data_IF_869633929628
#
_entry.id   IF_869633929628
#
_cell.length_a   1.000
_cell.length_b   1.000
_cell.length_c   1.000
_cell.angle_alpha   90.00
_cell.angle_beta   90.00
_cell.angle_gamma   90.00
#
_symmetry.space_group_name_H-M   'P 1'
#
loop_
_entity.id
_entity.type
_entity.pdbx_description
1 polymer ?
#
# COMPACT_ATOMS: atom_id res chain seq x y z
N UNK A 1 7.44 -52.53 16.94
CA UNK A 1 8.72 -51.22 17.01
C UNK A 1 8.22 -50.04 15.78
N UNK A 2 7.87 -49.12 16.41
CA UNK A 2 8.39 -47.73 15.53
C UNK A 2 8.74 -48.04 14.03
N UNK A 3 7.91 -47.97 13.23
CA UNK A 3 8.04 -47.81 11.41
C UNK A 3 9.26 -47.03 11.41
N UNK A 4 9.64 -47.06 10.84
CA UNK A 4 10.80 -46.10 9.82
C UNK A 4 9.87 -44.95 10.06
N UNK A 5 9.11 -44.96 8.92
CA UNK A 5 8.17 -43.93 8.50
C UNK A 5 7.76 -42.82 9.58
N UNK A 6 6.79 -43.81 10.72
CA UNK A 6 6.26 -42.73 11.64
C UNK A 6 7.34 -41.57 12.37
N UNK A 7 9.50 -42.44 12.87
CA UNK A 7 10.23 -41.76 13.73
C UNK A 7 10.64 -40.75 12.85
N UNK A 8 11.11 -40.95 11.07
CA UNK A 8 11.23 -39.76 10.31
C UNK A 8 10.48 -38.91 10.13
N UNK A 9 8.70 -39.21 9.59
CA UNK A 9 7.99 -38.02 10.12
C UNK A 9 8.02 -36.84 11.46
N UNK A 10 7.92 -38.06 12.34
CA UNK A 10 7.83 -36.81 13.39
C UNK A 10 8.75 -36.09 13.78
N UNK A 11 9.87 -36.69 13.58
CA UNK A 11 11.63 -36.24 13.53
C UNK A 11 11.58 -34.57 13.02
N UNK A 12 10.80 -34.96 11.52
CA UNK A 12 10.81 -33.92 10.40
C UNK A 12 10.00 -32.99 11.40
N UNK A 13 8.62 -33.53 11.78
CA UNK A 13 7.63 -32.27 12.19
C UNK A 13 8.13 -31.05 13.23
N UNK A 14 8.78 -31.91 14.34
CA UNK A 14 9.42 -31.15 15.68
C UNK A 14 10.71 -30.04 15.08
N UNK A 15 11.68 -30.57 13.92
CA UNK A 15 12.51 -29.99 13.14
C UNK A 15 11.58 -29.07 12.52
N UNK A 16 10.34 -29.14 11.70
CA UNK A 16 9.71 -27.85 11.00
C UNK A 16 9.38 -27.06 11.97
N UNK A 17 8.95 -27.54 13.78
CA UNK A 17 8.22 -26.44 14.45
C UNK A 17 8.97 -25.26 14.86
N UNK A 18 10.41 -26.06 15.14
CA UNK A 18 11.98 -25.69 16.03
C UNK A 18 12.07 -24.54 14.62
N UNK A 19 12.18 -24.59 13.21
CA UNK A 19 12.48 -23.52 12.43
C UNK A 19 11.37 -22.59 12.12
N UNK A 20 10.20 -22.91 11.89
CA UNK A 20 8.93 -21.85 12.38
C UNK A 20 9.27 -20.98 13.61
N UNK A 21 9.01 -21.84 14.45
CA UNK A 21 9.49 -20.60 16.10
C UNK A 21 10.27 -19.83 16.06
N UNK A 22 11.95 -20.73 15.58
CA UNK A 22 13.15 -19.60 15.74
C UNK A 22 13.03 -18.61 14.72
N UNK A 23 11.84 -18.57 13.16
CA UNK A 23 12.04 -17.30 11.92
C UNK A 23 13.23 -17.57 11.53
N UNK A 24 14.21 -18.15 11.60
CA UNK A 24 15.81 -18.21 10.87
C UNK A 24 15.53 -18.47 9.63
N UNK A 25 14.50 -19.01 8.80
CA UNK A 25 14.10 -19.19 7.27
C UNK A 25 12.67 -18.71 7.22
N UNK A 26 12.43 -17.97 5.91
CA UNK A 26 10.87 -17.95 5.41
C UNK A 26 10.25 -19.03 5.85
N UNK A 27 9.19 -19.04 6.49
CA UNK A 27 7.91 -19.93 6.61
C UNK A 27 7.57 -21.27 5.37
N UNK A 28 7.44 -20.22 3.95
CA UNK A 28 7.42 -21.03 3.01
C UNK A 28 8.78 -22.02 2.48
N UNK A 29 9.66 -21.40 3.25
CA UNK A 29 10.57 -22.61 2.27
C UNK A 29 10.63 -23.41 3.79
N UNK A 30 10.58 -23.24 5.07
CA UNK A 30 10.55 -24.52 6.31
C UNK A 30 9.59 -25.68 5.69
N UNK A 31 8.14 -25.23 5.60
CA UNK A 31 7.25 -25.87 4.69
C UNK A 31 7.48 -26.78 3.55
N UNK A 32 7.99 -26.24 2.72
CA UNK A 32 8.10 -26.74 1.73
C UNK A 32 9.95 -27.85 1.16
N UNK A 33 10.45 -27.03 2.19
CA UNK A 33 11.79 -28.43 2.13
C UNK A 33 11.22 -29.47 2.88
N UNK A 34 10.51 -29.40 4.31
CA UNK A 34 9.56 -30.43 4.60
C UNK A 34 9.03 -31.26 4.13
N UNK A 35 8.40 -30.76 2.81
CA UNK A 35 7.78 -31.52 2.08
C UNK A 35 8.18 -32.64 1.01
N UNK A 36 9.60 -31.48 0.69
CA UNK A 36 10.79 -32.27 -0.26
C UNK A 36 11.67 -33.52 1.01
N UNK A 37 11.53 -33.36 1.83
CA UNK A 37 12.49 -34.32 2.81
C UNK A 37 11.25 -35.51 3.10
N UNK A 38 9.67 -35.44 3.24
CA UNK A 38 9.11 -36.50 2.82
C UNK A 38 9.58 -37.16 1.90
N UNK A 39 9.15 -36.18 0.82
CA UNK A 39 9.17 -37.26 -0.58
C UNK A 39 10.67 -37.90 -0.05
N UNK A 40 11.67 -37.36 0.15
CA UNK A 40 13.33 -38.82 -0.04
C UNK A 40 13.00 -39.45 0.88
N UNK A 41 12.39 -39.09 2.16
CA UNK A 41 12.93 -40.00 2.87
C UNK A 41 11.23 -41.61 2.51
N UNK A 42 10.81 -41.33 2.01
CA UNK A 42 9.98 -42.14 0.99
C UNK A 42 8.61 -42.27 1.51
N UNK A 43 8.05 -41.52 2.60
CA UNK A 43 6.87 -41.32 3.49
C UNK A 43 5.57 -40.88 2.15
N UNK A 44 5.82 -40.25 1.77
CA UNK A 44 5.07 -39.96 0.29
C UNK A 44 5.71 -40.43 -1.20
N UNK A 45 4.61 -40.22 -2.27
CA UNK A 45 5.22 -40.73 -3.50
C UNK A 45 4.88 -38.66 -3.56
N UNK A 46 5.89 -38.29 -5.17
CA UNK A 46 5.39 -36.85 -5.89
C UNK A 46 4.45 -36.71 -6.11
N UNK A 47 3.21 -37.83 -6.75
CA UNK A 47 2.24 -37.38 -6.93
C UNK A 47 1.33 -37.23 -5.43
N UNK A 48 1.50 -37.19 -3.91
CA UNK A 48 0.54 -37.12 -2.96
C UNK A 48 1.20 -35.73 -2.97
N UNK A 49 2.60 -35.90 -2.85
CA UNK A 49 3.02 -33.90 -2.76
C UNK A 49 2.53 -33.34 -3.25
N UNK A 50 2.26 -33.43 -4.55
CA UNK A 50 2.08 -32.27 -5.23
C UNK A 50 0.95 -32.02 -5.45
N UNK A 51 -0.32 -33.36 -5.02
CA UNK A 51 -1.64 -33.11 -4.78
C UNK A 51 -1.88 -31.80 -4.43
N UNK A 52 -1.77 -31.07 -3.63
CA UNK A 52 -2.00 -29.50 -2.65
C UNK A 52 -2.14 -28.73 -3.70
N UNK A 53 -1.40 -28.83 -4.75
CA UNK A 53 -1.35 -28.18 -6.30
C UNK A 53 -2.44 -27.51 -7.08
N UNK A 54 -3.21 -28.51 -6.74
CA UNK A 54 -4.82 -28.86 -7.34
C UNK A 54 -5.58 -28.67 -6.51
N UNK A 55 -5.40 -28.35 -5.32
CA UNK A 55 -6.34 -28.43 -4.51
C UNK A 55 -7.72 -27.20 -4.46
N UNK A 56 -8.80 -27.63 -4.50
CA UNK A 56 -9.90 -25.72 -4.44
C UNK A 56 -9.36 -25.21 -3.51
N UNK A 57 -9.15 -25.25 -2.37
CA UNK A 57 -8.98 -24.42 -1.37
C UNK A 57 -7.78 -23.87 -1.67
N UNK A 58 -7.09 -23.92 -2.31
CA UNK A 58 -5.55 -23.42 -2.66
C UNK A 58 -6.07 -22.26 -3.60
N UNK A 59 -6.28 -22.87 -5.00
CA UNK A 59 -7.03 -22.21 -6.57
C UNK A 59 -7.83 -21.01 -5.79
N UNK A 60 -9.14 -21.58 -5.26
CA UNK A 60 -9.74 -20.30 -4.42
C UNK A 60 -8.98 -19.17 -4.27
N UNK A 61 -7.69 -19.50 -3.04
CA UNK A 61 -6.97 -18.45 -2.15
C UNK A 61 -6.61 -17.47 -3.53
N UNK A 62 -5.82 -18.42 -4.49
CA UNK A 62 -5.26 -17.44 -6.04
C UNK A 62 -6.17 -16.60 -6.59
N UNK A 63 -7.25 -17.04 -6.74
CA UNK A 63 -8.00 -15.61 -7.30
C UNK A 63 -8.53 -14.99 -6.00
N UNK A 64 -8.95 -15.31 -4.76
CA UNK A 64 -9.09 -14.21 -3.94
C UNK A 64 -7.69 -12.79 -4.15
N UNK A 65 -6.65 -13.15 -4.32
CA UNK A 65 -5.75 -12.37 -4.53
C UNK A 65 -6.20 -11.33 -5.34
N UNK A 66 -6.51 -12.08 -6.46
CA UNK A 66 -7.04 -10.63 -7.89
C UNK A 66 -7.97 -10.25 -7.21
N UNK A 67 -9.21 -10.80 -6.95
CA UNK A 67 -10.16 -9.86 -6.59
C UNK A 67 -10.02 -8.49 -5.50
N UNK A 68 -9.26 -9.06 -4.87
CA UNK A 68 -8.25 -8.34 -3.86
C UNK A 68 -7.55 -7.28 -4.43
N UNK A 69 -6.90 -7.09 -5.39
CA UNK A 69 -5.66 -6.43 -5.76
C UNK A 69 -6.83 -5.62 -6.70
N UNK A 70 -7.62 -5.79 -7.33
CA UNK A 70 -8.73 -5.59 -8.06
C UNK A 70 -9.22 -4.28 -7.57
N UNK A 71 -10.18 -4.98 -6.17
CA UNK A 71 -10.71 -3.56 -5.28
C UNK A 71 -9.88 -2.84 -4.97
N UNK A 72 -8.65 -2.82 -4.25
CA UNK A 72 -6.93 -2.17 -4.52
C UNK A 72 -7.53 -1.01 -5.28
N UNK A 73 -6.89 -1.16 -6.52
CA UNK A 73 -6.94 -0.49 -7.80
C UNK A 73 -8.18 0.41 -8.08
N UNK A 74 -9.66 -0.19 -8.33
CA UNK A 74 -10.74 0.49 -7.95
C UNK A 74 -11.18 1.67 -6.82
N UNK A 75 -9.97 1.44 -5.70
CA UNK A 75 -9.79 2.25 -4.78
C UNK A 75 -11.17 2.13 -3.68
N UNK A 76 -11.76 1.44 -4.02
CA UNK A 76 -12.80 0.70 -2.84
C UNK A 76 -12.28 1.01 -1.39
N UNK A 77 -11.10 0.51 -1.05
CA UNK A 77 -10.65 0.51 0.11
C UNK A 77 -9.90 1.76 0.57
N UNK A 78 -9.73 2.86 -0.07
CA UNK A 78 -9.38 4.42 -0.22
C UNK A 78 -10.98 4.96 0.64
N UNK A 79 -11.67 4.90 -0.06
CA UNK A 79 -13.17 5.76 -0.12
C UNK A 79 -13.42 5.21 1.36
N UNK A 80 -13.58 3.54 1.71
CA UNK A 80 -13.73 3.29 2.91
C UNK A 80 -13.22 4.43 4.03
N UNK A 81 -11.66 3.86 4.49
CA UNK A 81 -10.29 4.27 4.85
C UNK A 81 -10.89 6.18 5.21
N UNK A 82 -11.52 6.81 4.15
CA UNK A 82 -12.15 8.59 4.27
C UNK A 82 -13.60 8.60 4.83
N UNK A 83 -14.29 7.51 4.40
CA UNK A 83 -15.56 7.51 5.17
C UNK A 83 -15.44 7.05 6.75
N UNK A 84 -14.89 6.37 7.21
CA UNK A 84 -14.45 5.59 8.35
C UNK A 84 -13.97 6.41 9.45
N UNK A 85 -13.22 7.08 9.05
CA UNK A 85 -12.03 8.03 10.50
C UNK A 85 -12.35 9.55 10.40
N UNK A 86 -13.88 9.95 11.10
CA UNK A 86 -14.28 11.42 11.27
C UNK A 86 -12.99 12.45 11.86
N UNK A 87 -13.28 13.25 11.85
CA UNK A 87 -12.16 14.07 12.74
C UNK A 87 -12.20 14.14 14.46
N UNK A 88 -13.88 13.96 14.77
CA UNK A 88 -13.96 14.52 16.17
C UNK A 88 -14.31 12.66 17.02
N UNK A 89 -14.00 13.05 17.81
CA UNK A 89 -14.36 11.44 19.15
C UNK A 89 -12.91 11.66 19.60
N UNK A 90 -13.04 10.32 20.62
CA UNK A 90 -12.50 9.85 21.44
C UNK A 90 -11.86 8.00 20.80
N UNK A 91 -10.20 8.28 21.24
CA UNK A 91 -10.08 7.01 20.50
C UNK A 91 -10.95 5.55 20.13
N UNK A 92 -11.55 5.22 21.43
CA UNK A 92 -12.12 4.34 21.31
C UNK A 92 -13.35 4.30 20.54
N UNK A 93 -13.87 5.64 20.63
CA UNK A 93 -15.02 5.55 19.47
C UNK A 93 -14.53 5.65 18.15
N UNK A 94 -13.41 6.05 17.58
CA UNK A 94 -12.61 6.01 16.26
C UNK A 94 -12.21 4.62 16.01
N UNK A 95 -11.79 3.73 16.89
CA UNK A 95 -11.82 1.78 16.71
C UNK A 95 -13.08 1.83 16.83
N UNK A 96 -14.13 1.78 17.33
CA UNK A 96 -15.45 1.41 17.30
C UNK A 96 -16.02 1.85 15.70
N UNK A 97 -15.67 2.96 14.68
CA UNK A 97 -16.06 3.03 13.13
C UNK A 97 -15.23 2.44 12.92
N UNK A 98 -13.62 2.15 13.04
CA UNK A 98 -12.77 1.49 11.98
C UNK A 98 -13.13 -0.16 12.12
N UNK A 99 -13.28 -0.89 13.26
CA UNK A 99 -13.00 -1.75 13.41
C UNK A 99 -14.02 -2.99 12.66
N UNK A 100 -15.50 -2.53 12.71
CA UNK A 100 -16.45 -3.60 12.40
C UNK A 100 -16.64 -3.36 10.09
N UNK A 101 -16.01 -2.16 9.92
CA UNK A 101 -15.75 -2.41 8.61
C UNK A 101 -14.94 -3.20 7.89
N UNK A 102 -13.64 -3.50 8.85
CA UNK A 102 -12.61 -4.12 8.66
C UNK A 102 -12.93 -5.20 8.59
N UNK A 103 -13.31 -5.48 9.69
CA UNK A 103 -13.87 -7.16 10.24
C UNK A 103 -14.73 -7.85 8.76
N UNK A 104 -15.76 -7.34 8.89
CA UNK A 104 -16.40 -7.81 7.86
C UNK A 104 -15.65 -7.42 6.22
N UNK A 105 -14.87 -6.68 5.76
CA UNK A 105 -14.07 -6.76 4.37
C UNK A 105 -13.18 -7.92 4.85
N UNK A 106 -12.41 -8.45 5.63
CA UNK A 106 -12.13 -9.58 6.32
C UNK A 106 -12.45 -10.96 6.34
N UNK A 107 -14.15 -10.65 6.32
CA UNK A 107 -14.80 -11.91 6.72
C UNK A 107 -14.93 -12.04 5.26
N UNK A 108 -14.62 -11.56 3.74
CA UNK A 108 -14.69 -11.92 2.50
C UNK A 108 -13.67 -11.86 1.64
N UNK A 109 -12.43 -11.71 2.55
CA UNK A 109 -11.15 -11.11 1.75
C UNK A 109 -9.79 -11.49 2.96
N UNK A 110 -9.10 -11.98 1.99
CA UNK A 110 -7.42 -12.76 2.85
C UNK A 110 -7.36 -11.27 3.72
N UNK A 111 -6.95 -11.52 5.14
CA UNK A 111 -6.71 -10.80 6.10
C UNK A 111 -5.36 -9.63 5.83
N UNK A 112 -4.46 -10.32 4.68
CA UNK A 112 -2.91 -9.69 4.18
C UNK A 112 -2.88 -8.31 3.57
N UNK A 113 -3.59 -8.75 2.60
CA UNK A 113 -4.05 -7.38 1.77
C UNK A 113 -4.49 -6.68 2.31
N UNK A 114 -5.76 -6.66 2.64
CA UNK A 114 -6.47 -5.78 3.50
C UNK A 114 -5.71 -4.51 4.61
N UNK A 115 -4.98 -5.59 5.43
CA UNK A 115 -4.34 -4.82 6.53
C UNK A 115 -2.89 -4.05 5.82
N UNK A 116 -2.43 -4.22 4.97
CA UNK A 116 -1.27 -3.79 3.70
C UNK A 116 -1.91 -2.58 2.89
N UNK A 117 -3.06 -2.86 2.25
CA UNK A 117 -3.69 -1.67 2.39
C UNK A 117 -4.48 -0.45 3.12
N UNK A 118 -4.48 -1.34 4.30
CA UNK A 118 -5.42 0.10 5.27
C UNK A 118 -4.42 0.37 5.92
N UNK A 119 -2.65 -0.12 6.45
CA UNK A 119 -2.08 0.85 6.68
C UNK A 119 -1.32 2.37 7.31
N UNK A 120 -0.90 2.28 5.41
CA UNK A 120 -0.94 4.08 4.46
C UNK A 120 -2.42 4.49 5.04
N UNK A 121 -3.89 4.53 4.95
CA UNK A 121 -4.82 4.83 5.06
C UNK A 121 -4.48 5.70 6.13
N UNK A 122 -4.53 4.64 7.56
CA UNK A 122 -4.94 4.27 8.99
C UNK A 122 -3.60 5.31 9.66
N UNK A 123 -2.09 5.51 8.88
CA UNK A 123 -0.90 6.00 9.04
C UNK A 123 -1.19 7.22 8.74
N UNK A 124 -1.51 7.57 7.62
CA UNK A 124 -2.06 9.03 7.26
C UNK A 124 -2.71 10.05 7.91
N UNK A 125 -4.32 9.25 8.37
CA UNK A 125 -4.61 9.69 8.90
C UNK A 125 -4.39 9.84 10.86
N UNK A 126 -4.19 8.90 10.88
CA UNK A 126 -3.56 9.03 12.31
C UNK A 126 -2.60 9.93 12.92
N UNK A 127 -1.55 10.57 11.80
CA UNK A 127 -0.69 11.54 11.41
C UNK A 127 -1.73 13.02 11.38
N UNK A 128 -2.27 13.17 10.26
CA UNK A 128 -3.22 13.88 10.38
C UNK A 128 -3.76 14.55 11.56
N UNK A 129 -4.61 13.49 12.16
CA UNK A 129 -5.06 13.92 13.49
C UNK A 129 -4.61 14.01 15.04
N UNK A 130 -2.99 13.58 14.89
CA UNK A 130 -1.72 13.92 15.91
C UNK A 130 -2.24 12.69 16.76
N UNK A 131 -2.35 11.63 16.12
CA UNK A 131 -2.62 10.44 17.20
C UNK A 131 -1.62 9.78 17.14
N UNK A 132 -1.63 8.60 17.72
CA UNK A 132 -0.13 7.89 17.37
C UNK A 132 -0.27 6.53 17.00
N UNK A 133 -0.15 6.09 15.92
CA UNK A 133 -0.10 5.12 15.14
C UNK A 133 -0.51 3.58 15.54
N UNK A 134 0.55 3.59 16.54
CA UNK A 134 0.49 1.83 16.84
C UNK A 134 -0.70 1.54 17.68
N UNK A 135 -1.72 2.87 18.32
CA UNK A 135 -2.92 2.82 18.69
C UNK A 135 -4.08 1.96 17.74
N UNK A 136 -3.91 2.30 16.42
CA UNK A 136 -4.50 1.23 15.66
C UNK A 136 -4.26 0.92 14.43
N UNK A 137 -3.18 0.34 14.24
CA UNK A 137 -2.22 -0.26 13.47
C UNK A 137 -2.79 -2.16 14.09
N UNK A 138 -1.99 -2.05 15.47
CA UNK A 138 -2.53 -3.42 16.25
C UNK A 138 -3.75 -4.16 15.90
N UNK A 139 -4.77 -3.13 16.64
CA UNK A 139 -6.56 -3.26 16.30
C UNK A 139 -6.89 -3.70 14.93
N UNK A 140 -6.00 -2.56 14.04
CA UNK A 140 -6.79 -3.38 12.88
C UNK A 140 -6.49 -4.42 12.64
N UNK A 141 -5.09 -5.04 12.47
CA UNK A 141 -4.84 -6.30 12.28
C UNK A 141 -5.74 -7.28 13.16
N UNK A 142 -5.91 -7.03 14.52
CA UNK A 142 -6.63 -7.68 14.96
C UNK A 142 -8.35 -8.20 14.49
N UNK A 143 -8.64 -6.81 14.10
CA UNK A 143 -9.95 -6.81 13.56
C UNK A 143 -10.14 -7.80 12.18
N UNK A 144 -9.31 -7.60 11.58
CA UNK A 144 -9.04 -8.02 9.93
C UNK A 144 -9.18 -9.82 10.27
N UNK A 145 -8.17 -10.15 11.37
CA UNK A 145 -8.07 -11.86 11.70
C UNK A 145 -9.45 -12.19 12.31
N UNK A 146 -10.11 -11.57 13.05
CA UNK A 146 -11.30 -11.70 13.88
C UNK A 146 -12.72 -11.83 12.82
N UNK A 147 -12.15 -10.75 11.57
CA UNK A 147 -13.15 -10.97 10.31
C UNK A 147 -13.03 -11.93 9.84
N UNK A 148 -11.48 -12.58 9.07
CA UNK A 148 -11.51 -13.64 8.64
C UNK A 148 -12.20 -15.01 9.27
N UNK A 149 -11.87 -14.86 10.78
CA UNK A 149 -12.86 -16.42 11.17
C UNK A 149 -14.22 -16.53 10.85
N UNK A 150 -14.70 -15.35 10.56
CA UNK A 150 -16.24 -15.39 10.30
C UNK A 150 -16.96 -16.00 9.38
N UNK A 151 -16.18 -16.73 8.07
CA UNK A 151 -16.84 -17.19 6.93
C UNK A 151 -15.73 -17.91 6.29
N UNK A 152 -16.21 -18.96 5.48
CA UNK A 152 -15.36 -19.93 4.96
C UNK A 152 -14.10 -19.67 4.14
N UNK A 153 -14.42 -18.02 3.48
CA UNK A 153 -13.23 -17.87 2.70
C UNK A 153 -12.20 -16.83 3.22
N UNK A 154 -12.30 -16.57 4.43
CA UNK A 154 -11.99 -15.00 5.23
C UNK A 154 -10.68 -15.50 5.73
N UNK A 155 -10.27 -16.70 5.55
CA UNK A 155 -8.99 -16.78 6.50
C UNK A 155 -8.57 -18.56 5.54
N UNK A 156 -7.41 -18.51 5.02
CA UNK A 156 -6.48 -19.59 4.06
C UNK A 156 -6.78 -20.60 5.24
N UNK A 157 -6.69 -21.19 6.40
CA UNK A 157 -6.94 -21.75 7.14
C UNK A 157 -8.30 -22.39 7.30
N UNK A 158 -9.41 -22.34 7.32
CA UNK A 158 -10.66 -22.11 6.84
C UNK A 158 -11.00 -23.19 6.02
N UNK A 159 -9.86 -22.52 4.67
CA UNK A 159 -10.26 -23.02 2.96
C UNK A 159 -9.05 -24.35 3.39
N UNK A 160 -8.15 -24.60 3.65
CA UNK A 160 -7.22 -25.55 4.20
C UNK A 160 -8.01 -26.76 4.65
N UNK A 161 -9.03 -26.63 5.61
CA UNK A 161 -9.89 -27.32 6.35
C UNK A 161 -10.85 -27.88 5.27
N UNK A 162 -11.58 -26.99 4.63
CA UNK A 162 -12.77 -27.85 3.95
C UNK A 162 -11.70 -28.27 3.06
N UNK A 163 -10.51 -28.08 1.95
CA UNK A 163 -10.10 -28.42 1.01
C UNK A 163 -10.54 -30.02 1.54
N UNK A 164 -9.06 -30.46 2.26
CA UNK A 164 -9.16 -31.73 3.20
C UNK A 164 -10.11 -32.20 3.83
N UNK A 165 -11.61 -31.93 4.44
CA UNK A 165 -12.92 -32.37 4.61
C UNK A 165 -13.31 -33.32 3.29
N UNK A 166 -12.99 -32.13 1.85
CA UNK A 166 -13.88 -33.04 0.74
C UNK A 166 -12.94 -34.28 0.34
N UNK A 167 -11.18 -33.29 0.38
CA UNK A 167 -11.17 -34.77 -0.11
C UNK A 167 -10.75 -36.05 0.48
N UNK A 168 -11.28 -36.34 1.78
CA UNK A 168 -11.55 -36.86 2.93
C UNK A 168 -13.06 -37.73 2.72
N UNK A 169 -13.71 -37.41 1.52
CA UNK A 169 -15.05 -37.62 1.35
C UNK A 169 -15.92 -36.97 2.56
N UNK A 170 -15.86 -36.40 2.89
CA UNK A 170 -16.54 -35.51 4.10
C UNK A 170 -17.46 -34.80 3.10
N UNK A 171 -18.77 -34.02 3.69
CA UNK A 171 -19.31 -32.96 3.13
C UNK A 171 -18.53 -31.68 3.62
N UNK A 172 -18.36 -30.67 2.65
CA UNK A 172 -17.48 -29.46 2.69
C UNK A 172 -18.06 -28.72 3.57
N UNK A 173 -17.70 -27.66 4.19
CA UNK A 173 -18.44 -26.74 5.35
C UNK A 173 -19.18 -25.77 4.02
N UNK A 174 -20.08 -25.58 5.00
CA UNK A 174 -20.97 -24.44 4.06
C UNK A 174 -20.04 -23.06 4.20
N UNK A 175 -20.95 -21.95 3.77
CA UNK A 175 -20.12 -20.55 3.21
C UNK A 175 -20.33 -20.10 4.63
N UNK A 176 -21.41 -19.88 5.33
CA UNK A 176 -21.62 -19.27 6.48
C UNK A 176 -21.76 -20.23 7.69
N UNK A 177 -21.05 -21.47 7.66
CA UNK A 177 -21.61 -22.36 8.79
C UNK A 177 -20.63 -22.15 10.19
N UNK A 178 -18.96 -21.41 9.56
CA UNK A 178 -18.78 -21.15 10.95
C UNK A 178 -18.64 -19.65 11.36
N UNK A 179 -19.75 -19.08 10.78
CA UNK A 179 -20.31 -17.75 11.07
C UNK A 179 -21.14 -17.84 12.29
N UNK A 180 -21.32 -18.90 12.70
CA UNK A 180 -22.34 -18.94 14.17
C UNK A 180 -21.43 -18.89 15.32
N UNK A 181 -19.98 -19.17 14.98
CA UNK A 181 -19.43 -19.02 15.75
C UNK A 181 -17.98 -18.08 15.74
N UNK A 182 -18.04 -17.64 14.49
CA UNK A 182 -17.19 -16.32 14.27
C UNK A 182 -17.84 -14.99 14.49
N UNK A 183 -18.95 -15.10 14.20
CA UNK A 183 -19.53 -13.80 14.24
C UNK A 183 -20.01 -13.25 16.08
N UNK A 184 -19.87 -13.70 16.85
CA UNK A 184 -19.68 -14.01 18.11
C UNK A 184 -18.88 -13.47 18.53
N UNK A 185 -18.05 -14.60 17.72
CA UNK A 185 -16.43 -14.28 18.87
C UNK A 185 -15.63 -12.97 18.25
N UNK A 186 -15.88 -12.41 17.39
CA UNK A 186 -15.32 -10.98 16.14
C UNK A 186 -15.94 -10.30 17.05
N UNK A 187 -17.33 -10.09 17.25
CA UNK A 187 -18.08 -8.98 18.03
C UNK A 187 -17.46 -9.15 19.56
N UNK A 188 -17.55 -9.70 20.13
CA UNK A 188 -16.71 -9.63 21.53
C UNK A 188 -15.42 -8.98 21.25
N UNK A 189 -14.56 -9.98 20.50
CA UNK A 189 -13.09 -9.63 20.52
C UNK A 189 -12.82 -8.27 20.17
N UNK A 190 -13.78 -7.44 18.96
CA UNK A 190 -14.16 -5.90 18.49
C UNK A 190 -14.42 -4.85 19.65
N UNK A 191 -15.21 -5.63 20.61
CA UNK A 191 -15.65 -4.55 21.95
C UNK A 191 -14.33 -4.77 22.96
N UNK A 192 -14.03 -5.83 23.24
CA UNK A 192 -12.36 -6.15 24.11
C UNK A 192 -11.44 -4.84 23.60
N UNK A 193 -11.71 -5.02 22.07
CA UNK A 193 -10.39 -4.26 21.46
C UNK A 193 -10.97 -2.64 22.05
N UNK A 194 -11.99 -2.66 21.36
CA UNK A 194 -12.28 -1.33 21.66
C UNK A 194 -12.42 -0.46 22.77
N UNK A 195 -12.68 -1.04 23.99
CA UNK A 195 -12.96 -0.46 25.45
C UNK A 195 -11.22 -0.99 25.70
N UNK A 196 -10.20 -1.60 25.58
CA UNK A 196 -8.96 -1.80 26.32
C UNK A 196 -7.97 -1.58 25.30
N UNK A 197 -7.72 -1.23 24.13
CA UNK A 197 -6.79 -1.16 23.15
C UNK A 197 -6.43 0.53 23.88
N UNK A 198 -7.07 1.37 23.89
CA UNK A 198 -6.95 2.85 23.78
C UNK A 198 -5.71 2.78 25.50
N UNK A 199 -5.87 1.88 26.75
CA UNK A 199 -5.50 1.83 27.55
C UNK A 199 -4.24 1.03 27.62
N UNK A 200 -4.13 -0.42 27.18
CA UNK A 200 -3.36 -1.19 27.08
C UNK A 200 -1.94 -1.09 26.15
N UNK A 201 -2.13 -0.58 24.75
CA UNK A 201 -1.55 -0.46 24.45
C UNK A 201 -0.49 0.66 23.94
N UNK A 202 0.94 0.57 24.24
CA UNK A 202 2.02 1.60 24.36
C UNK A 202 1.89 2.22 23.25
N UNK A 203 1.62 3.98 22.99
CA UNK A 203 1.96 5.16 22.80
C UNK A 203 2.95 5.41 22.38
N UNK A 204 3.60 4.64 20.62
CA UNK A 204 4.64 4.86 20.47
C UNK A 204 4.60 6.20 18.79
N UNK A 205 5.19 7.08 19.65
CA UNK A 205 5.05 8.38 18.28
C UNK A 205 6.31 7.97 17.73
N UNK A 206 6.17 7.42 16.08
CA UNK A 206 7.13 7.59 15.27
C UNK A 206 7.67 8.90 15.77
N UNK A 207 9.25 8.54 15.97
CA UNK A 207 10.09 9.97 15.79
C UNK A 207 9.55 10.32 14.15
N UNK A 208 9.27 12.09 13.87
CA UNK A 208 8.27 12.36 13.29
C UNK A 208 8.91 12.04 11.54
N UNK A 209 8.34 11.33 10.86
CA UNK A 209 8.90 11.16 9.52
C UNK A 209 7.28 12.32 8.84
N UNK A 210 8.08 13.88 9.26
CA UNK A 210 7.74 15.09 8.64
C UNK A 210 7.68 15.84 7.14
N UNK A 211 8.06 14.73 6.47
CA UNK A 211 8.79 14.88 5.35
C UNK A 211 7.86 15.03 4.17
N UNK A 212 7.14 13.88 4.07
CA UNK A 212 6.16 13.87 2.59
C UNK A 212 5.22 14.09 2.66
N UNK A 213 4.33 14.61 3.72
CA UNK A 213 2.88 15.14 4.34
C UNK A 213 2.27 16.44 4.21
N UNK A 214 3.93 17.19 4.89
CA UNK A 214 3.99 18.59 5.49
C UNK A 214 3.93 19.25 3.42
N UNK A 215 4.42 18.43 2.88
CA UNK A 215 5.23 19.41 1.20
C UNK A 215 3.31 19.10 0.14
N UNK A 216 2.76 18.51 0.64
CA UNK A 216 1.38 18.90 -0.04
C UNK A 216 0.42 19.88 -0.17
N UNK A 217 0.58 20.74 0.80
CA UNK A 217 0.39 21.46 1.17
C UNK A 217 1.62 23.08 0.98
N UNK A 218 1.60 23.65 -0.10
CA UNK A 218 1.30 25.11 -0.35
C UNK A 218 2.25 25.19 -1.92
N UNK A 219 1.47 24.51 -2.66
CA UNK A 219 1.28 24.58 -4.09
C UNK A 219 0.53 25.43 -4.55
N UNK A 220 0.16 27.38 -4.68
CA UNK A 220 -0.28 28.61 -5.28
C UNK A 220 0.12 28.76 -6.59
N UNK A 221 -1.26 28.83 -6.97
CA UNK A 221 -1.60 29.45 -8.55
C UNK A 221 -2.40 30.69 -8.58
N UNK A 222 -1.15 31.09 -9.06
CA UNK A 222 -1.99 32.65 -9.17
C UNK A 222 -2.33 32.94 -10.24
N UNK A 223 -3.22 33.72 -11.43
CA UNK A 223 -3.48 33.83 -12.69
C UNK A 223 -2.46 35.53 -13.11
N UNK A 224 -2.12 35.32 -14.28
CA UNK A 224 -1.91 36.83 -14.34
C UNK A 224 -2.86 37.63 -15.47
N UNK A 225 -3.15 38.83 -14.34
CA UNK A 225 -4.28 39.51 -15.06
C UNK A 225 -3.54 40.79 -15.89
N UNK A 226 -4.61 41.65 -16.30
CA UNK A 226 -4.13 43.01 -17.59
C UNK A 226 -3.93 43.91 -16.88
N UNK A 227 -3.62 44.13 -15.29
CA UNK A 227 -3.33 45.04 -14.44
C UNK A 227 -1.69 44.50 -14.06
N UNK A 228 -1.41 43.46 -14.68
CA UNK A 228 0.19 42.94 -14.53
C UNK A 228 1.29 43.82 -14.72
N UNK A 229 2.07 45.23 -14.05
CA UNK A 229 3.29 45.59 -14.58
C UNK A 229 4.39 44.78 -15.54
N UNK A 230 4.45 43.99 -15.06
CA UNK A 230 5.46 42.99 -16.05
C UNK A 230 5.16 42.04 -17.20
N UNK A 231 4.21 42.27 -17.54
CA UNK A 231 3.45 41.63 -19.07
C UNK A 231 4.73 42.01 -20.07
N UNK A 232 5.03 40.60 -20.65
CA UNK A 232 5.85 40.93 -21.45
C UNK A 232 7.51 40.75 -21.24
N UNK A 233 7.61 41.06 -19.71
CA UNK A 233 8.89 40.87 -19.25
C UNK A 233 9.50 39.31 -18.62
N UNK A 234 10.68 39.46 -18.73
CA UNK A 234 11.54 38.00 -18.07
C UNK A 234 10.83 37.51 -16.74
N UNK A 235 10.83 36.13 -16.48
CA UNK A 235 10.76 36.22 -15.18
C UNK A 235 11.73 36.59 -14.29
N UNK A 236 12.95 37.33 -14.63
CA UNK A 236 13.49 37.74 -13.66
C UNK A 236 13.64 38.94 -13.85
N UNK A 237 13.35 39.95 -15.17
CA UNK A 237 12.90 41.20 -14.46
C UNK A 237 11.72 41.76 -14.04
N UNK A 238 10.67 40.11 -13.91
CA UNK A 238 9.24 40.59 -12.98
C UNK A 238 9.52 39.94 -11.79
N UNK A 239 10.63 40.08 -11.16
CA UNK A 239 11.02 39.98 -9.61
C UNK A 239 10.84 38.09 -9.04
N UNK A 240 10.10 37.87 -10.22
CA UNK A 240 9.31 36.48 -9.22
C UNK A 240 10.51 35.24 -9.38
N UNK A 241 11.84 35.66 -9.86
CA UNK A 241 12.34 34.44 -9.57
C UNK A 241 13.49 34.33 -8.07
N UNK A 242 13.34 35.95 -6.89
CA UNK A 242 14.19 36.37 -6.67
C UNK A 242 13.27 36.27 -4.95
N UNK A 243 11.98 35.72 -4.98
CA UNK A 243 11.27 35.95 -3.90
C UNK A 243 11.52 35.49 -2.89
N UNK A 244 11.48 36.08 -1.36
CA UNK A 244 12.04 35.27 0.05
C UNK A 244 10.76 34.29 0.05
N UNK A 245 11.39 33.52 -0.04
CA UNK A 245 10.66 31.75 0.53
C UNK A 245 9.82 31.50 -0.26
N UNK A 246 9.63 31.62 -1.64
CA UNK A 246 8.79 31.48 -3.08
C UNK A 246 9.19 31.24 -3.99
N UNK A 247 9.03 30.07 -4.92
CA UNK A 247 9.71 29.94 -5.64
C UNK A 247 8.87 29.19 -6.96
N UNK A 248 8.81 30.16 -8.12
CA UNK A 248 8.41 29.58 -9.19
C UNK A 248 8.96 29.07 -9.70
N UNK A 249 8.01 27.93 -9.91
CA UNK A 249 8.53 26.03 -10.59
C UNK A 249 7.52 25.68 -11.46
N UNK A 250 6.69 26.49 -12.41
CA UNK A 250 5.58 26.02 -13.87
C UNK A 250 5.31 27.67 -14.11
N UNK A 251 4.94 27.39 -15.38
CA UNK A 251 3.98 28.53 -16.05
C UNK A 251 3.01 27.21 -16.71
N UNK A 252 1.60 27.67 -16.91
CA UNK A 252 0.94 26.99 -17.76
C UNK A 252 0.05 28.53 -18.48
N UNK A 253 0.09 28.14 -19.48
CA UNK A 253 0.00 28.90 -20.84
C UNK A 253 -1.07 28.13 -22.13
N UNK A 254 -1.86 28.81 -22.25
CA UNK A 254 -2.44 28.13 -23.35
C UNK A 254 -2.91 26.30 -23.54
N UNK A 255 -2.89 25.93 -21.72
CA UNK A 255 -3.16 24.52 -21.87
C UNK A 255 -1.77 23.97 -22.30
N UNK A 256 -0.42 24.58 -22.21
CA UNK A 256 0.73 24.12 -22.35
C UNK A 256 1.65 24.58 -21.12
N UNK A 257 2.48 23.39 -20.50
CA UNK A 257 3.19 23.66 -19.39
C UNK A 257 4.53 24.27 -19.69
N UNK A 258 5.00 24.95 -19.32
CA UNK A 258 6.52 25.03 -19.34
C UNK A 258 7.07 25.44 -17.65
N UNK A 259 7.61 23.68 -17.71
CA UNK A 259 8.37 23.68 -16.44
C UNK A 259 9.25 22.83 -17.26
N UNK A 260 10.63 23.41 -16.35
CA UNK A 260 10.58 24.51 -14.83
C UNK A 260 11.18 25.42 -15.92
N UNK A 261 10.89 26.78 -14.95
CA UNK A 261 10.79 27.84 -15.63
C UNK A 261 11.97 28.56 -15.64
N UNK A 262 12.16 28.73 -16.80
CA UNK A 262 14.00 29.66 -16.79
C UNK A 262 14.13 30.90 -16.46
N UNK A 263 15.01 31.50 -16.27
CA UNK A 263 15.31 33.29 -16.00
C UNK A 263 14.58 33.75 -17.00
N UNK A 264 14.80 33.93 -18.35
CA UNK A 264 14.36 34.80 -19.66
C UNK A 264 13.11 33.85 -20.07
N UNK A 265 12.29 33.13 -19.66
CA UNK A 265 11.13 32.88 -19.55
C UNK A 265 10.02 34.15 -19.49
N UNK A 266 9.18 34.60 -20.42
CA UNK A 266 8.67 35.83 -20.77
C UNK A 266 7.21 35.20 -20.08
N UNK A 267 6.45 36.59 -19.17
CA UNK A 267 5.44 36.10 -18.45
C UNK A 267 4.24 37.34 -19.70
N UNK A 268 3.21 36.45 -19.40
CA UNK A 268 2.21 37.12 -20.66
C UNK A 268 0.99 36.90 -19.89
N UNK A 269 -0.12 37.89 -20.34
CA UNK A 269 -1.74 37.48 -19.56
C UNK A 269 -2.47 36.11 -19.91
N UNK A 270 -2.77 36.21 -18.63
CA UNK A 270 -3.70 35.00 -18.82
C UNK A 270 -2.72 33.86 -18.25
N UNK A 271 -1.10 34.12 -17.98
CA UNK A 271 -0.25 32.98 -17.52
C UNK A 271 -1.32 32.51 -16.24
N UNK A 272 -0.72 30.94 -15.66
CA UNK A 272 -0.61 30.67 -14.71
C UNK A 272 0.38 30.23 -14.26
N UNK A 273 0.70 30.97 -12.89
CA UNK A 273 2.06 31.02 -12.25
C UNK A 273 2.03 30.16 -10.84
N UNK A 274 2.27 28.87 -10.62
CA UNK A 274 2.63 27.97 -10.00
C UNK A 274 3.79 28.31 -8.90
N UNK A 275 3.50 28.39 -7.77
CA UNK A 275 4.58 28.68 -6.86
C UNK A 275 4.77 27.34 -5.73
N UNK A 276 6.01 27.09 -5.10
CA UNK A 276 6.25 26.82 -4.21
C UNK A 276 6.99 27.32 -2.76
N UNK A 277 6.44 27.38 -1.41
CA UNK A 277 7.11 27.77 -0.43
C UNK A 277 6.01 28.18 0.71
N UNK A 278 6.54 29.00 1.50
CA UNK A 278 6.18 29.42 3.12
C UNK A 278 4.87 29.83 3.02
N UNK A 279 3.84 29.63 3.97
CA UNK A 279 2.38 30.15 3.97
C UNK A 279 2.47 31.40 4.02
N UNK A 280 3.43 32.23 5.28
CA UNK A 280 3.55 33.52 5.20
C UNK A 280 4.10 34.46 4.03
N UNK A 281 4.59 34.20 3.56
CA UNK A 281 5.32 34.62 2.16
C UNK A 281 3.58 34.92 1.16
N UNK A 282 2.81 33.64 1.11
CA UNK A 282 2.09 34.19 0.12
C UNK A 282 1.42 35.36 0.25
N UNK A 283 1.32 36.19 1.65
CA UNK A 283 0.04 37.54 1.72
C UNK A 283 1.00 38.41 1.21
N UNK A 284 2.52 38.19 0.95
CA UNK A 284 3.56 38.88 0.01
C UNK A 284 3.14 39.37 -1.53
N UNK A 285 2.61 37.77 -2.04
CA UNK A 285 2.79 37.78 -3.61
C UNK A 285 1.45 38.30 -4.15
N UNK A 286 -0.02 38.22 -3.07
CA UNK A 286 -1.07 38.65 -3.61
C UNK A 286 -0.85 40.33 -3.23
N UNK A 287 -0.23 41.26 -2.76
CA UNK A 287 0.09 42.34 -3.04
C UNK A 287 1.06 42.82 -4.45
N UNK A 288 0.77 41.64 -5.19
CA UNK A 288 1.66 42.26 -6.30
C UNK A 288 0.10 42.50 -7.27
N UNK A 289 0.11 43.79 -7.50
CA UNK A 289 -0.95 44.01 -8.48
C UNK A 289 -0.95 43.64 -9.69
N UNK A 290 -2.45 42.99 -9.93
CA UNK A 290 -2.45 42.08 -11.11
C UNK A 290 -1.83 40.71 -11.17
N UNK A 291 -1.63 40.42 -9.82
CA UNK A 291 -1.51 38.68 -9.54
C UNK A 291 -2.47 38.32 -9.01
N UNK A 292 -3.66 37.76 -9.38
CA UNK A 292 -4.60 37.59 -8.27
C UNK A 292 -4.52 35.78 -8.01
N UNK A 293 -5.00 35.73 -7.32
CA UNK A 293 -5.38 34.29 -6.41
C UNK A 293 -6.44 33.53 -7.25
N UNK A 294 -5.63 32.12 -7.46
CA UNK A 294 -6.93 31.18 -8.26
C UNK A 294 -7.83 30.94 -7.32
N UNK A 295 -9.21 31.07 -6.67
CA UNK A 295 -9.55 30.41 -5.56
C UNK A 295 -10.38 29.39 -5.77
N UNK A 296 -10.25 28.89 -6.92
CA UNK A 296 -10.53 27.03 -7.14
C UNK A 296 -9.33 26.51 -8.14
N UNK A 297 -8.37 27.04 -6.73
CA UNK A 297 -6.80 25.74 -7.03
C UNK A 297 -6.45 24.97 -6.15
N UNK A 298 -7.90 24.10 -5.71
CA UNK A 298 -7.61 23.15 -5.23
C UNK A 298 -6.68 21.76 -6.93
N UNK A 299 -5.23 21.84 -6.50
CA UNK A 299 -4.60 21.34 -7.44
C UNK A 299 -5.43 19.96 -7.72
N UNK A 300 -5.50 20.09 -8.85
CA UNK A 300 -6.41 18.92 -9.31
C UNK A 300 -5.48 17.73 -10.28
N UNK A 301 -4.06 16.96 -9.19
CA UNK A 301 -3.19 16.99 -9.77
C UNK A 301 -3.17 15.61 -10.58
N UNK A 302 -4.71 14.90 -10.83
CA UNK A 302 -5.40 14.48 -11.99
C UNK A 302 -5.41 15.21 -13.19
N UNK A 303 -5.48 16.11 -13.19
CA UNK A 303 -4.97 16.74 -14.62
C UNK A 303 -3.69 16.27 -15.26
N UNK A 304 -2.92 15.77 -14.63
CA UNK A 304 -1.60 15.24 -15.31
C UNK A 304 -1.52 13.67 -15.59
N UNK A 305 -1.42 13.72 -16.73
CA UNK A 305 -1.51 11.89 -16.39
C UNK A 305 -0.31 11.21 -15.91
N UNK A 306 -1.41 10.86 -14.74
CA UNK A 306 -0.54 9.79 -13.75
C UNK A 306 0.63 8.81 -14.16
N UNK A 307 0.29 8.60 -14.86
CA UNK A 307 1.18 7.20 -15.73
C UNK A 307 2.62 7.23 -15.86
N UNK A 308 3.47 8.27 -15.62
CA UNK A 308 4.91 8.72 -16.52
C UNK A 308 5.59 9.11 -15.20
N UNK A 309 5.16 9.98 -14.20
CA UNK A 309 5.75 10.65 -13.26
C UNK A 309 5.80 9.95 -11.71
N UNK A 310 6.83 10.07 -10.86
CA UNK A 310 6.41 10.05 -9.21
C UNK A 310 7.17 10.54 -8.57
N UNK A 311 6.72 10.57 -6.98
CA UNK A 311 7.53 11.26 -6.10
C UNK A 311 8.34 10.14 -5.19
N UNK A 312 9.54 10.30 -4.74
CA UNK A 312 10.72 9.46 -4.11
C UNK A 312 11.45 10.25 -3.22
N UNK A 313 11.73 9.36 -2.41
CA UNK A 313 12.90 10.15 -1.43
C UNK A 313 13.46 9.10 -1.28
N UNK A 314 15.10 9.92 -1.00
CA UNK A 314 16.27 9.45 -1.17
C UNK A 314 17.34 10.24 -0.33
N UNK A 315 18.03 9.42 0.17
CA UNK A 315 19.19 9.71 1.33
C UNK A 315 20.29 9.80 0.29
N UNK A 316 21.27 10.61 0.61
CA UNK A 316 22.51 11.03 -0.11
C UNK A 316 24.02 10.49 0.25
N UNK A 317 24.38 9.17 -0.05
CA UNK A 317 25.32 8.38 0.15
C UNK A 317 26.54 9.14 0.18
N UNK A 318 27.49 9.07 1.12
CA UNK A 318 28.94 9.27 1.25
C UNK A 318 30.05 9.07 0.48
N UNK A 319 29.33 8.51 -0.95
CA UNK A 319 29.92 8.68 -2.10
C UNK A 319 29.29 9.17 -3.02
N UNK A 320 28.69 9.90 -2.49
CA UNK A 320 27.55 10.99 -3.82
C UNK A 320 27.96 11.97 -4.55
N UNK A 321 28.38 12.21 -5.37
CA UNK A 321 29.29 13.04 -6.23
C UNK A 321 28.33 14.54 -6.17
N UNK A 322 27.08 14.49 -5.33
CA UNK A 322 26.57 15.57 -4.67
C UNK A 322 27.46 16.47 -3.60
N UNK A 323 27.50 15.45 -2.92
CA UNK A 323 28.31 16.01 -2.05
C UNK A 323 29.52 17.71 -2.35
N UNK A 324 28.86 18.38 -0.72
CA UNK A 324 29.77 19.40 -0.72
C UNK A 324 29.49 20.49 -2.12
N UNK A 325 28.15 20.56 -2.72
CA UNK A 325 27.93 21.06 -4.22
C UNK A 325 26.75 21.99 -3.40
N UNK A 326 26.34 23.17 -4.04
CA UNK A 326 24.75 23.34 -3.45
C UNK A 326 23.92 22.77 -4.77
N UNK A 327 22.58 22.88 -4.13
CA UNK A 327 21.41 21.99 -5.01
C UNK A 327 21.92 22.78 -6.78
N UNK A 328 22.05 23.96 -7.01
CA UNK A 328 22.24 24.68 -7.89
C UNK A 328 23.65 24.11 -8.72
N UNK A 329 24.45 23.95 -8.38
CA UNK A 329 25.67 23.51 -9.01
C UNK A 329 25.45 21.82 -8.90
N UNK A 330 24.97 21.08 -8.06
CA UNK A 330 24.60 19.94 -8.27
C UNK A 330 24.21 19.09 -9.61
N UNK A 331 23.66 20.03 -10.61
CA UNK A 331 22.85 19.66 -12.03
C UNK A 331 22.15 18.58 -11.72
N UNK A 332 21.53 18.05 -10.48
CA UNK A 332 20.35 17.33 -10.29
C UNK A 332 19.12 16.89 -11.46
N UNK A 333 18.56 18.08 -12.09
CA UNK A 333 17.97 18.33 -12.39
C UNK A 333 18.45 17.33 -14.74
N UNK A 334 19.77 17.76 -14.57
CA UNK A 334 20.02 16.95 -16.24
C UNK A 334 20.85 15.97 -15.95
N UNK A 335 21.61 15.50 -14.61
CA UNK A 335 21.90 14.34 -14.24
C UNK A 335 21.02 13.11 -13.66
N UNK A 336 19.81 13.27 -12.94
CA UNK A 336 18.96 12.72 -12.57
C UNK A 336 17.55 12.58 -13.42
N UNK A 337 17.49 13.96 -13.83
CA UNK A 337 16.34 14.02 -14.25
C UNK A 337 14.94 14.57 -13.36
N UNK A 338 15.65 14.63 -12.21
CA UNK A 338 14.40 14.75 -11.09
C UNK A 338 14.46 16.12 -10.42
N UNK A 339 13.45 16.81 -9.49
CA UNK A 339 13.33 18.24 -9.60
C UNK A 339 13.45 18.12 -7.94
N UNK A 340 14.02 18.57 -6.82
CA UNK A 340 14.17 18.52 -5.58
C UNK A 340 13.09 19.29 -5.30
N UNK A 341 11.81 18.61 -3.97
CA UNK A 341 10.58 19.72 -3.83
C UNK A 341 11.14 19.82 -2.16
N UNK A 342 11.97 19.08 -1.30
CA UNK A 342 12.49 19.16 -0.23
C UNK A 342 13.98 18.67 0.34
N UNK A 343 14.84 19.54 1.29
CA UNK A 343 16.04 19.09 1.67
C UNK A 343 15.88 18.43 3.38
N UNK A 344 16.38 17.84 4.04
CA UNK A 344 16.16 17.91 5.32
C UNK A 344 17.68 17.02 5.99
N UNK A 345 17.85 17.78 7.29
CA UNK A 345 19.05 17.28 7.84
C UNK A 345 18.90 17.00 9.38
N UNK A 346 19.52 16.10 9.58
CA UNK A 346 19.53 15.54 11.24
C UNK A 346 17.53 15.82 12.11
N UNK A 347 16.89 15.69 11.45
CA UNK A 347 15.57 15.40 12.24
C UNK A 347 15.21 17.21 11.76
N UNK A 348 16.05 17.84 11.36
CA UNK A 348 15.28 19.31 11.26
C UNK A 348 15.09 19.57 9.92
N UNK A 349 14.10 20.87 9.34
CA UNK A 349 14.22 21.16 7.84
C UNK A 349 14.99 22.78 7.81
N UNK A 350 15.56 22.05 6.76
CA UNK A 350 16.53 23.33 6.02
C UNK A 350 16.04 25.22 6.28
N UNK A 351 15.82 25.63 6.94
CA UNK A 351 15.29 27.00 6.60
C UNK A 351 15.81 28.01 5.87
N UNK A 352 16.41 27.41 4.68
CA UNK A 352 17.41 28.18 3.50
C UNK A 352 17.05 27.96 2.46
N UNK A 353 17.22 29.19 1.56
CA UNK A 353 16.54 28.66 0.42
C UNK A 353 17.25 27.14 -0.32
N UNK A 354 16.35 26.04 -1.08
CA UNK A 354 16.94 25.20 -1.58
C UNK A 354 17.93 24.92 -2.41
N UNK A 355 17.84 26.07 -3.31
CA UNK A 355 18.70 26.37 -4.21
C UNK A 355 20.23 26.78 -3.21
N UNK A 356 20.46 26.95 -2.54
CA UNK A 356 21.98 27.36 -2.10
C UNK A 356 22.16 26.81 -0.99
N UNK A 357 21.54 25.40 -0.46
CA UNK A 357 21.76 24.37 0.65
C UNK A 357 23.19 23.77 -0.06
N UNK A 358 24.04 23.65 0.56
CA UNK A 358 25.33 22.25 0.42
C UNK A 358 24.94 21.39 0.89
N UNK A 359 25.06 20.46 -0.33
CA UNK A 359 24.45 19.04 0.41
C UNK A 359 25.27 18.22 1.15
N UNK A 360 24.92 17.64 1.74
CA UNK A 360 25.93 16.70 2.91
C UNK A 360 25.76 14.85 2.65
N UNK A 361 26.81 14.16 3.02
CA UNK A 361 26.19 12.98 3.43
C UNK A 361 25.35 12.44 4.44
N UNK A 362 24.27 12.05 4.27
CA UNK A 362 22.84 11.57 4.90
C UNK A 362 22.18 12.71 5.02
N UNK A 363 21.89 13.85 4.09
CA UNK A 363 20.76 14.61 3.66
C UNK A 363 19.73 13.69 2.96
N UNK A 364 18.24 14.21 3.48
CA UNK A 364 17.48 13.58 2.75
C UNK A 364 16.52 14.34 1.73
N UNK A 365 16.63 13.97 0.47
CA UNK A 365 15.53 14.87 -0.33
C UNK A 365 14.35 13.85 -0.75
N UNK A 366 13.54 15.04 -0.58
CA UNK A 366 12.23 14.54 -1.87
C UNK A 366 12.27 15.16 -2.96
N UNK A 367 12.54 14.36 -4.14
CA UNK A 367 12.58 14.27 -5.60
C UNK A 367 11.30 13.98 -6.07
N UNK A 368 11.08 14.76 -7.56
CA UNK A 368 9.95 14.42 -8.56
C UNK A 368 10.77 13.91 -9.69
N UNK A 369 10.36 12.86 -10.05
CA UNK A 369 11.10 12.26 -11.21
C UNK A 369 10.18 11.20 -11.82
N UNK A 370 10.96 10.51 -13.20
CA UNK A 370 10.17 9.28 -13.82
C UNK A 370 9.73 8.33 -13.18
N UNK A 371 8.68 7.30 -13.41
CA UNK A 371 8.51 6.40 -12.42
C UNK A 371 9.73 4.97 -12.31
N UNK A 372 10.71 5.67 -13.50
CA UNK A 372 11.39 4.38 -13.43
C UNK A 372 12.92 4.61 -12.77
N UNK A 373 12.88 5.77 -12.50
CA UNK A 373 13.97 6.37 -11.36
C UNK A 373 14.81 5.43 -10.57
N UNK A 374 13.69 4.83 -9.71
CA UNK A 374 13.81 3.52 -9.10
C UNK A 374 14.88 2.52 -9.66
N UNK A 375 13.84 2.02 -10.35
CA UNK A 375 14.52 0.89 -10.99
C UNK A 375 16.29 1.46 -11.95
N UNK A 376 16.85 3.05 -12.32
CA UNK A 376 17.65 3.32 -12.51
C UNK A 376 18.68 3.65 -11.79
N UNK A 377 18.30 3.54 -10.29
CA UNK A 377 19.29 4.27 -9.18
C UNK A 377 19.24 3.80 -8.26
N UNK A 378 18.27 2.53 -7.84
CA UNK A 378 18.14 1.70 -6.91
C UNK A 378 19.62 0.88 -6.72
N UNK A 379 20.76 0.59 -7.51
CA UNK A 379 21.78 -0.13 -7.38
C UNK A 379 22.76 0.95 -7.58
N UNK A 380 22.57 2.08 -7.55
CA UNK A 380 23.00 3.41 -7.72
C UNK A 380 24.49 3.40 -6.21
N UNK A 381 25.55 3.61 -6.35
CA UNK A 381 26.20 3.97 -5.37
C UNK A 381 25.59 5.80 -4.70
N UNK A 382 25.01 6.72 -4.92
CA UNK A 382 24.90 7.97 -4.53
C UNK A 382 23.42 8.01 -4.05
N UNK A 383 22.87 6.37 -3.49
CA UNK A 383 21.93 6.81 -2.49
C UNK A 383 21.86 6.34 -1.87
N UNK A 384 21.17 6.06 -0.67
CA UNK A 384 21.24 4.86 0.12
C UNK A 384 20.04 3.99 0.41
N UNK A 385 19.10 5.04 -0.05
CA UNK A 385 17.58 4.21 0.11
C UNK A 385 16.56 5.29 -0.75
N UNK A 386 15.86 4.20 -1.76
CA UNK A 386 14.76 5.11 -2.32
C UNK A 386 13.50 4.57 -1.96
N UNK A 387 12.54 5.18 -1.31
CA UNK A 387 11.18 4.74 -1.07
C UNK A 387 10.42 5.07 -1.94
N UNK A 388 9.14 4.78 -2.61
CA UNK A 388 8.08 4.72 -3.24
C UNK A 388 7.25 5.67 -2.51
N UNK A 389 6.89 6.92 -2.97
CA UNK A 389 5.59 7.29 -2.41
C UNK A 389 4.43 6.34 -2.60
N UNK A 390 3.73 6.34 -2.08
CA UNK A 390 2.60 5.30 -2.13
C UNK A 390 1.42 5.55 -3.32
N UNK A 391 1.45 4.82 -4.41
CA UNK A 391 0.79 4.81 -5.21
C UNK A 391 -0.81 5.42 -4.79
N UNK A 392 -1.31 6.28 -5.61
CA UNK A 392 -2.53 6.88 -5.41
C UNK A 392 -3.58 5.94 -6.33
N UNK A 393 -4.51 5.21 -6.29
CA UNK A 393 -5.42 4.66 -7.19
C UNK A 393 -6.20 5.49 -8.16
N UNK A 394 -5.71 5.91 -9.19
CA UNK A 394 -6.59 6.70 -9.47
C UNK A 394 -7.91 6.59 -10.81
N UNK A 395 -8.44 5.38 -10.75
CA UNK A 395 -9.65 4.66 -11.38
C UNK A 395 -10.95 5.84 -11.50
N UNK A 396 -11.71 5.86 -12.03
CA UNK A 396 -12.68 6.55 -11.93
C UNK A 396 -13.51 5.74 -10.90
N UNK A 397 -14.83 6.90 -10.66
CA UNK A 397 -15.49 5.67 -9.16
C UNK A 397 -16.34 5.25 -9.40
N UNK A 398 -16.90 4.97 -11.41
CA UNK A 398 -17.62 4.01 -11.60
C UNK A 398 -16.98 2.40 -11.12
N UNK A 399 -15.93 2.30 -11.19
CA UNK A 399 -15.32 0.98 -11.64
C UNK A 399 -15.14 0.54 -9.78
N UNK A 400 -15.13 1.48 -8.90
CA UNK A 400 -15.51 1.14 -7.39
C UNK A 400 -16.84 0.56 -7.43
N UNK A 401 -17.80 1.04 -7.90
CA UNK A 401 -19.06 0.89 -7.71
C UNK A 401 -19.06 -1.02 -8.64
N UNK A 402 -18.94 -1.20 -9.80
CA UNK A 402 -18.90 -2.12 -10.59
C UNK A 402 -17.87 -3.03 -9.65
N UNK A 403 -16.88 -3.12 -9.38
CA UNK A 403 -16.11 -4.08 -8.60
C UNK A 403 -17.06 -4.46 -7.01
N UNK A 404 -17.40 -3.51 -6.58
CA UNK A 404 -18.36 -3.96 -5.24
C UNK A 404 -19.81 -4.27 -5.86
N UNK A 405 -20.42 -4.37 -6.69
CA UNK A 405 -21.14 -5.45 -7.67
C UNK A 405 -20.81 -6.69 -7.84
N UNK A 406 -19.50 -7.13 -8.26
CA UNK A 406 -19.42 -7.73 -8.58
C UNK A 406 -18.86 -8.79 -7.94
N UNK A 407 -18.43 -7.97 -6.66
CA UNK A 407 -18.25 -8.87 -5.28
C UNK A 407 -19.85 -9.43 -4.79
N UNK A 408 -20.51 -8.22 -4.94
CA UNK A 408 -21.70 -8.80 -3.71
C UNK A 408 -22.54 -9.73 -4.64
N UNK A 409 -22.36 -10.03 -5.61
CA UNK A 409 -23.25 -11.22 -6.66
C UNK A 409 -22.33 -11.90 -6.30
N UNK A 410 -21.10 -12.31 -6.35
CA UNK A 410 -19.95 -13.83 -5.83
C UNK A 410 -20.44 -13.86 -4.70
N UNK A 411 -20.58 -13.26 -3.95
CA UNK A 411 -20.80 -13.52 -2.08
C UNK A 411 -21.88 -14.45 -2.29
N UNK A 412 -23.23 -13.81 -3.16
CA UNK A 412 -24.82 -14.03 -3.28
C UNK A 412 -24.59 -15.70 -3.94
N UNK A 413 -23.59 -15.38 -4.75
CA UNK A 413 -23.47 -17.12 -5.59
C UNK A 413 -22.82 -18.41 -4.92
N UNK A 414 -21.90 -17.57 -3.54
CA UNK A 414 -21.27 -18.73 -2.82
C UNK A 414 -22.27 -19.06 -1.52
N UNK A 415 -23.24 -17.93 -1.14
CA UNK A 415 -23.91 -18.48 0.08
C UNK A 415 -25.27 -19.05 -0.35
N UNK A 416 -25.61 -19.09 -1.46
CA UNK A 416 -26.18 -19.86 -1.97
C UNK A 416 -26.01 -21.05 -2.54
N UNK A 417 -25.05 -21.49 -2.83
CA UNK A 417 -24.39 -22.76 -2.87
C UNK A 417 -24.78 -23.41 -4.22
N UNK A 418 -25.06 -22.37 -5.25
CA UNK A 418 -25.78 -22.64 -6.87
C UNK A 418 -24.71 -23.63 -7.84
N UNK A 419 -23.14 -22.92 -7.03
CA UNK A 419 -21.91 -23.59 -8.18
C UNK A 419 -20.98 -23.60 -6.80
N UNK A 420 -19.89 -24.39 -7.61
CA UNK A 420 -18.61 -24.37 -6.78
C UNK A 420 -17.75 -22.76 -6.61
N UNK A 421 -17.58 -22.70 -5.07
CA UNK A 421 -16.64 -22.14 -4.71
C UNK A 421 -15.51 -21.26 -5.56
N UNK A 422 -15.08 -22.31 -5.94
CA UNK A 422 -13.70 -22.15 -6.88
C UNK A 422 -14.08 -21.37 -8.26
N UNK A 423 -15.16 -21.95 -9.09
CA UNK A 423 -15.82 -21.93 -9.84
C UNK A 423 -16.30 -20.34 -9.98
N UNK A 424 -16.88 -20.19 -9.22
CA UNK A 424 -17.64 -18.59 -8.81
C UNK A 424 -16.13 -17.25 -8.40
N UNK A 425 -15.38 -17.90 -7.57
CA UNK A 425 -14.29 -16.90 -7.45
C UNK A 425 -13.14 -16.74 -8.66
N UNK A 426 -13.60 -17.57 -9.24
CA UNK A 426 -12.78 -17.49 -10.97
C UNK A 426 -13.29 -16.68 -11.89
N UNK A 427 -14.59 -17.09 -12.07
CA UNK A 427 -15.49 -16.12 -12.77
C UNK A 427 -15.44 -14.98 -12.29
N UNK A 428 -15.35 -14.65 -11.18
CA UNK A 428 -15.68 -13.06 -10.77
C UNK A 428 -14.31 -12.32 -11.02
N UNK A 429 -13.15 -12.72 -11.02
CA UNK A 429 -12.08 -12.44 -10.99
C UNK A 429 -11.37 -11.89 -12.30
N UNK A 430 -12.08 -13.12 -13.48
CA UNK A 430 -11.66 -12.94 -15.02
C UNK A 430 -12.99 -11.75 -14.81
N UNK A 431 -14.13 -11.44 -14.79
CA UNK A 431 -14.83 -10.30 -14.95
C UNK A 431 -13.95 -9.12 -14.39
N UNK A 432 -13.47 -9.24 -13.21
CA UNK A 432 -12.78 -8.26 -12.48
C UNK A 432 -11.55 -7.63 -13.96
N UNK A 433 -10.68 -8.99 -14.54
CA UNK A 433 -9.81 -8.62 -15.21
C UNK A 433 -9.88 -8.18 -16.75
N UNK A 434 -11.40 -8.38 -16.97
CA UNK A 434 -12.06 -8.54 -18.27
C UNK A 434 -12.44 -7.05 -19.36
N UNK A 435 -12.97 -6.57 -17.94
CA UNK A 435 -14.00 -5.14 -17.46
C UNK A 435 -12.59 -4.05 -17.15
N UNK A 436 -11.50 -4.39 -16.82
CA UNK A 436 -10.01 -3.50 -16.55
C UNK A 436 -10.60 -2.99 -15.20
N UNK A 437 -11.07 -3.34 -14.39
CA UNK A 437 -10.80 -2.88 -12.65
C UNK A 437 -9.39 -3.51 -12.85
N UNK A 438 -8.88 -4.17 -13.13
CA UNK A 438 -7.38 -4.71 -12.96
C UNK A 438 -7.09 -5.11 -14.38
N UNK A 439 -5.09 -4.61 -14.08
CA UNK A 439 -4.47 -5.24 -15.82
C UNK A 439 -4.42 -6.50 -15.63
N UNK A 440 -3.98 -7.92 -16.24
CA UNK A 440 -3.47 -9.14 -16.29
C UNK A 440 -2.18 -9.15 -15.42
N UNK A 441 -1.38 -8.26 -15.59
CA UNK A 441 -0.11 -7.96 -15.33
C UNK A 441 -0.46 -7.55 -13.90
N UNK A 442 -0.72 -7.06 -13.21
CA UNK A 442 -1.14 -6.41 -12.25
C UNK A 442 -1.92 -7.55 -11.09
N UNK A 443 -2.87 -8.06 -11.81
CA UNK A 443 -3.46 -9.06 -10.93
C UNK A 443 -2.21 -10.81 -11.15
N UNK A 444 -1.74 -10.81 -11.87
CA UNK A 444 -0.27 -11.90 -11.47
C UNK A 444 0.83 -11.60 -10.15
N UNK A 445 1.27 -10.36 -10.53
CA UNK A 445 2.07 -9.41 -9.83
C UNK A 445 1.66 -9.67 -7.96
N UNK A 446 0.06 -9.15 -8.04
CA UNK A 446 -0.24 -9.99 -6.48
C UNK A 446 -0.71 -10.88 -6.05
N UNK A 447 -0.50 -12.18 -6.61
CA UNK A 447 -0.77 -13.57 -6.14
C UNK A 447 0.11 -13.45 -5.21
N UNK A 448 0.41 -13.73 -3.97
CA UNK A 448 0.99 -14.03 -2.97
C UNK A 448 0.95 -15.80 -3.18
N UNK A 449 2.29 -15.92 -4.25
CA UNK A 449 3.07 -17.27 -4.34
C UNK A 449 3.80 -17.68 -3.15
N UNK A 450 4.42 -17.26 -1.80
CA UNK A 450 4.73 -17.83 -0.45
C UNK A 450 3.31 -18.84 0.19
N UNK A 451 2.26 -18.24 0.21
CA UNK A 451 1.19 -18.55 0.97
C UNK A 451 0.42 -19.70 -0.03
N UNK A 452 0.58 -19.32 -0.86
CA UNK A 452 -0.45 -20.60 -2.04
C UNK A 452 1.04 -21.86 -2.51
N UNK A 453 2.07 -21.65 -2.16
CA UNK A 453 3.09 -22.43 -1.70
C UNK A 453 3.07 -23.91 -0.55
N UNK A 454 3.15 -22.58 1.35
CA UNK A 454 2.73 -22.76 1.96
C UNK A 454 1.47 -24.13 1.83
N UNK A 455 0.05 -23.49 1.74
CA UNK A 455 -0.84 -24.00 1.48
C UNK A 455 -1.02 -25.76 0.60
N UNK A 456 -0.30 -25.66 -0.26
CA UNK A 456 0.03 -26.35 -0.91
C UNK A 456 0.50 -27.50 -0.70
N UNK A 457 1.77 -27.58 -0.15
CA UNK A 457 2.57 -28.29 0.72
C UNK A 457 2.07 -28.36 2.25
N UNK A 458 0.97 -27.83 2.64
CA UNK A 458 0.52 -28.09 3.46
C UNK A 458 -0.26 -29.72 3.57
N UNK A 459 -1.03 -29.71 2.32
CA UNK A 459 -1.78 -30.96 2.06
C UNK A 459 -1.00 -31.71 1.62
N UNK A 460 0.09 -32.38 0.93
CA UNK A 460 1.18 -33.55 0.86
C UNK A 460 1.95 -33.47 1.80
N UNK A 461 2.21 -32.62 3.05
CA UNK A 461 2.68 -32.53 4.82
C UNK A 461 1.66 -33.70 5.40
N UNK A 462 0.46 -33.14 5.40
CA UNK A 462 -1.01 -34.09 5.93
C UNK A 462 -1.02 -35.43 5.04
N UNK A 463 -0.48 -35.70 4.23
CA UNK A 463 -0.86 -36.93 3.55
C UNK A 463 0.46 -37.77 4.01
N UNK A 464 1.77 -37.21 4.53
CA UNK A 464 3.11 -37.76 5.30
C UNK A 464 2.43 -38.58 6.21
N UNK A 465 1.72 -37.61 7.23
CA UNK A 465 1.09 -37.77 8.69
C UNK A 465 0.48 -39.03 8.28
N UNK A 466 -0.66 -39.03 7.71
CA UNK A 466 -1.38 -40.60 7.66
C UNK A 466 -0.69 -41.40 6.98
N UNK A 467 -0.04 -41.43 5.85
CA UNK A 467 0.61 -42.70 5.34
C UNK A 467 1.77 -43.32 6.58
N UNK A 468 2.43 -42.47 7.40
CA UNK A 468 3.47 -42.20 8.10
C UNK A 468 2.78 -43.36 9.73
N UNK A 469 1.16 -43.36 9.67
CA UNK A 469 0.45 -43.54 10.91
C UNK A 469 0.57 -42.64 12.17
N UNK A 470 1.09 -41.37 12.08
CA UNK A 470 1.10 -40.12 12.94
C UNK A 470 -0.20 -39.69 13.46
N UNK A 471 -1.13 -40.16 12.14
CA UNK A 471 -2.54 -39.35 12.71
C UNK A 471 -2.92 -39.98 13.42
N UNK A 472 -2.92 -41.23 13.52
CA UNK A 472 -3.14 -42.20 14.38
C UNK A 472 -2.92 -42.51 15.74
#
# INVERSE_FOLDING_TARGET
MLEFEFIYTVALLILMTIFLVKEYIETDMVIFSTLLLLIAGGVITPKEAFAGFSNHGMLTVCFLFIIAAALYRTGVLNQLGKAILGNKGSISKKLLRLLPPVSALSAFFNNTPIVAMLIPVVRSWARKNNYSISKFLIPLSYAAILGGTCTLIGTSTNLVVHGLMLENGMEGLSFFEISKTGVPVAVIGIAIIVIFAHRLLPERKEPIVELGEKTREFVIAMKVESDYNHIGKTVEEAGLRHLKGLFLFQIERNNKILAPVSHDDKIYENDRLFFTGLPETIVELQKTPGLCLLREASIDLKKYNSDDLGTFEVVISPNSPLIGKNVRESNIRERYNAVIIAIHRSAERIKMKVGDVVLQAGDTLLILAKRDFLKRWYHSKDFFLVSKSAEIPSKPRWYSIFSLSVLGIMVVFMASNIMPIIVTVSIAAVILILSGCISSRDAIDNINWKVLLIIASAFGIAKGLDNSGVAY
#
